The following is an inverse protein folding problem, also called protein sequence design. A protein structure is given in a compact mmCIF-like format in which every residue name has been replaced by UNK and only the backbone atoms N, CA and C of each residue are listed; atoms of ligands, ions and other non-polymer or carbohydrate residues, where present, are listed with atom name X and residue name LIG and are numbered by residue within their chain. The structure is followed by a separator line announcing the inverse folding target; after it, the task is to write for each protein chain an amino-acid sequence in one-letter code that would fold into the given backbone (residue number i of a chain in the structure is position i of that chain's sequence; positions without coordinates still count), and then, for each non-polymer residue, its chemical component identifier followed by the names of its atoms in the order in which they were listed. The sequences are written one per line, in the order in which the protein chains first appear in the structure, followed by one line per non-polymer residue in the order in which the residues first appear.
data_IF_636177251709
#
_entry.id   IF_636177251709
#
_cell.length_a   1.000
_cell.length_b   1.000
_cell.length_c   1.000
_cell.angle_alpha   90.00
_cell.angle_beta   90.00
_cell.angle_gamma   90.00
#
_symmetry.space_group_name_H-M   'P 1'
#
loop_
_entity.id
_entity.type
_entity.pdbx_description
1 polymer ?
#
# COMPACT_ATOMS: atom_id res chain seq x y z
N UNK A 1 -9.82 -39.16 -19.95
CA UNK A 1 -8.85 -38.67 -18.94
C UNK A 1 -8.89 -36.74 -18.81
N UNK A 2 -9.81 -36.10 -19.82
CA UNK A 2 -9.99 -34.57 -20.05
C UNK A 2 -10.85 -33.81 -18.57
N UNK A 3 -11.68 -33.89 -18.49
CA UNK A 3 -12.26 -33.16 -17.16
C UNK A 3 -11.50 -33.44 -15.81
N UNK A 4 -11.22 -34.48 -15.85
CA UNK A 4 -9.99 -34.70 -14.08
C UNK A 4 -8.99 -33.62 -13.63
N UNK A 5 -8.27 -33.82 -14.94
CA UNK A 5 -7.40 -32.64 -15.41
C UNK A 5 -7.39 -30.94 -15.52
N UNK A 6 -8.62 -30.82 -16.43
CA UNK A 6 -9.21 -29.34 -16.06
C UNK A 6 -9.87 -28.72 -15.01
N UNK A 7 -10.06 -29.63 -13.93
CA UNK A 7 -10.91 -29.79 -12.39
C UNK A 7 -9.60 -29.59 -11.69
N UNK A 8 -8.42 -30.46 -11.56
CA UNK A 8 -7.07 -30.17 -10.76
C UNK A 8 -6.41 -28.69 -11.29
N UNK A 9 -6.27 -28.33 -12.61
CA UNK A 9 -5.81 -26.74 -12.65
C UNK A 9 -6.44 -25.67 -11.97
N UNK A 10 -8.05 -26.23 -12.33
CA UNK A 10 -8.90 -24.92 -11.70
C UNK A 10 -8.18 -24.76 -10.37
N UNK A 11 -8.57 -25.87 -9.41
CA UNK A 11 -8.27 -26.17 -8.39
C UNK A 11 -7.31 -25.55 -7.72
N UNK A 12 -5.98 -25.71 -8.62
CA UNK A 12 -4.46 -25.22 -8.39
C UNK A 12 -4.64 -23.77 -8.40
N UNK A 13 -4.73 -22.74 -9.40
CA UNK A 13 -5.61 -22.06 -9.59
C UNK A 13 -6.06 -21.19 -9.23
N UNK A 14 -7.53 -21.75 -8.07
CA UNK A 14 -8.08 -20.94 -6.98
C UNK A 14 -7.49 -20.96 -5.86
N UNK A 15 -6.73 -22.30 -5.18
CA UNK A 15 -5.80 -22.23 -4.27
C UNK A 15 -4.81 -20.79 -4.96
N UNK A 16 -4.32 -20.66 -5.57
CA UNK A 16 -3.30 -19.53 -5.73
C UNK A 16 -3.85 -18.52 -5.86
N UNK A 17 -5.25 -18.36 -6.39
CA UNK A 17 -6.05 -17.10 -6.13
C UNK A 17 -6.20 -16.87 -4.74
N UNK A 18 -6.27 -17.89 -3.95
CA UNK A 18 -6.90 -18.09 -2.89
C UNK A 18 -5.66 -17.17 -1.54
N UNK A 19 -4.63 -18.37 -1.80
CA UNK A 19 -3.40 -17.58 -1.25
C UNK A 19 -2.99 -16.56 -1.71
N UNK A 20 -3.47 -15.90 -3.31
CA UNK A 20 -3.08 -14.92 -3.47
C UNK A 20 -4.38 -13.80 -2.82
N UNK A 21 -5.11 -14.72 -2.20
CA UNK A 21 -6.32 -13.52 -1.96
C UNK A 21 -5.44 -13.04 0.16
N UNK A 22 -4.33 -13.25 0.20
CA UNK A 22 -3.49 -12.94 1.36
C UNK A 22 -4.10 -11.56 1.67
N UNK A 23 -4.56 -10.98 2.52
CA UNK A 23 -5.29 -9.62 2.68
C UNK A 23 -3.75 -9.02 3.95
N UNK A 24 -3.24 -8.39 3.22
CA UNK A 24 -2.75 -6.98 4.03
C UNK A 24 -3.23 -6.05 4.90
N UNK A 25 -3.15 -6.79 6.18
CA UNK A 25 -3.88 -5.34 7.30
C UNK A 25 -3.18 -4.41 7.97
N UNK A 26 -3.18 -3.23 7.46
CA UNK A 26 -2.04 -2.04 8.55
C UNK A 26 -2.67 -2.12 9.67
N UNK A 27 -1.91 -2.53 10.93
CA UNK A 27 -2.46 -2.48 12.35
C UNK A 27 -2.23 -1.12 13.05
N UNK A 28 -0.74 -0.87 12.68
CA UNK A 28 -0.23 0.77 12.80
C UNK A 28 0.60 1.69 11.96
N UNK A 29 0.22 2.94 12.00
CA UNK A 29 1.10 3.81 11.05
C UNK A 29 2.54 4.97 11.87
N UNK A 30 3.42 4.43 11.96
CA UNK A 30 4.65 5.59 12.69
C UNK A 30 5.13 6.49 11.75
N UNK A 31 4.43 7.62 11.98
CA UNK A 31 4.84 8.57 11.00
C UNK A 31 6.36 9.49 11.76
N UNK A 32 7.38 9.34 11.00
CA UNK A 32 9.30 10.05 10.99
C UNK A 32 9.02 11.10 10.45
N UNK A 33 8.51 11.70 9.47
CA UNK A 33 8.24 12.52 8.53
C UNK A 33 8.45 13.89 9.72
N UNK A 34 9.13 15.20 9.03
CA UNK A 34 9.20 16.25 9.85
C UNK A 34 7.72 17.22 9.93
N UNK A 35 7.02 16.63 8.95
CA UNK A 35 5.89 17.56 8.94
C UNK A 35 4.51 16.50 8.73
N UNK A 36 3.48 16.99 9.41
CA UNK A 36 2.15 16.79 9.77
C UNK A 36 1.69 15.45 8.40
N UNK A 37 1.36 13.96 8.76
CA UNK A 37 0.49 13.60 8.07
C UNK A 37 -0.89 13.29 8.44
N UNK A 38 -1.59 13.88 7.21
CA UNK A 38 -3.19 13.42 6.87
C UNK A 38 -3.30 12.25 5.77
N UNK A 39 -4.61 11.49 6.49
CA UNK A 39 -4.84 10.29 5.90
C UNK A 39 -6.10 10.42 5.21
N UNK A 40 -6.45 9.99 3.81
CA UNK A 40 -7.96 9.55 3.47
C UNK A 40 -8.21 8.07 2.75
N UNK A 41 -8.47 7.21 4.36
CA UNK A 41 -8.30 5.70 3.21
C UNK A 41 -10.44 5.89 3.07
N UNK A 42 -9.84 5.45 1.45
CA UNK A 42 -10.94 4.93 0.94
C UNK A 42 -11.37 3.64 0.19
N UNK A 43 -12.21 3.64 -0.36
CA UNK A 43 -13.18 3.82 -0.99
C UNK A 43 -14.58 4.40 0.06
N UNK A 44 -13.95 3.75 1.51
CA UNK A 44 -15.23 3.77 2.70
C UNK A 44 -14.71 4.85 3.88
N UNK A 45 -16.00 5.94 3.56
CA UNK A 45 -15.53 6.95 4.46
C UNK A 45 -14.86 6.72 5.56
N UNK A 46 -13.95 7.10 5.98
CA UNK A 46 -12.67 7.40 7.13
C UNK A 46 -12.34 8.90 7.24
N UNK A 47 -13.06 9.37 8.27
CA UNK A 47 -12.43 10.79 8.82
C UNK A 47 -11.50 11.07 8.71
N UNK A 48 -10.66 11.90 8.04
CA UNK A 48 -9.22 12.17 8.28
C UNK A 48 -8.94 12.70 9.16
N UNK A 49 -7.83 11.83 9.77
CA UNK A 49 -7.08 11.54 10.79
C UNK A 49 -5.45 12.31 10.68
N UNK A 50 -5.50 12.71 11.60
CA UNK A 50 -3.47 13.29 11.41
C UNK A 50 -2.81 12.77 12.25
N UNK A 51 -1.62 12.18 11.89
CA UNK A 51 -0.87 11.05 12.68
C UNK A 51 0.50 12.17 12.57
N UNK A 52 0.71 12.95 14.38
CA UNK A 52 1.61 13.72 14.34
C UNK A 52 3.24 12.92 14.16
N UNK A 53 3.80 14.40 13.60
CA UNK A 53 5.35 13.80 13.52
C UNK A 53 5.90 13.10 14.88
N UNK A 54 7.26 11.94 14.35
CA UNK A 54 7.76 11.02 15.36
C UNK A 54 6.23 10.57 16.48
N UNK A 55 5.19 10.08 15.47
CA UNK A 55 4.02 9.53 16.38
C UNK A 55 3.38 8.20 15.99
N UNK A 56 3.06 7.52 16.29
CA UNK A 56 2.47 6.21 16.18
C UNK A 56 1.07 6.35 16.57
N UNK A 57 0.19 5.38 15.25
CA UNK A 57 -0.77 5.21 15.43
C UNK A 57 -1.34 3.74 15.18
N UNK A 58 -2.38 3.24 16.01
CA UNK A 58 -2.85 2.16 15.23
C UNK A 58 -4.21 2.54 14.06
N UNK A 59 -4.01 1.41 13.08
CA UNK A 59 -4.68 1.51 11.71
C UNK A 59 -5.45 0.05 11.69
N UNK A 60 -6.45 0.02 10.89
CA UNK A 60 -6.76 -0.99 10.52
C UNK A 60 -7.23 -0.61 9.27
N UNK A 61 -6.45 -0.64 8.46
CA UNK A 61 -6.41 -0.59 7.01
C UNK A 61 -6.11 -1.43 5.92
N UNK A 62 -6.74 -2.22 4.98
CA UNK A 62 -6.45 -3.00 4.28
C UNK A 62 -5.77 -2.17 3.17
N UNK A 63 -4.59 -2.35 2.64
CA UNK A 63 -3.82 -2.37 1.50
C UNK A 63 -4.45 -3.39 0.17
N UNK A 64 -4.71 -2.55 -0.55
CA UNK A 64 -5.67 -3.21 -2.01
C UNK A 64 -4.98 -3.58 -3.02
N UNK A 65 -5.25 -5.08 -3.54
CA UNK A 65 -4.68 -5.41 -4.57
C UNK A 65 -4.65 -4.17 -6.11
N UNK A 66 -3.72 -4.27 -6.53
CA UNK A 66 -3.90 -3.13 -8.08
C UNK A 66 -2.88 -3.70 -8.96
N UNK A 67 -3.45 -3.50 -10.18
CA UNK A 67 -2.96 -4.44 -11.34
C UNK A 67 -3.04 -2.51 -12.61
N UNK A 68 -2.42 -2.91 -13.48
CA UNK A 68 -1.86 -2.10 -14.47
C UNK A 68 -3.10 -1.19 -14.74
N UNK A 69 -4.14 -1.95 -14.97
CA UNK A 69 -5.61 -0.86 -15.17
C UNK A 69 -6.13 -0.50 -14.18
N UNK A 70 -6.04 -0.91 -12.78
CA UNK A 70 -6.69 -0.44 -11.62
C UNK A 70 -6.49 0.98 -11.67
N UNK A 71 -7.97 1.62 -11.36
CA UNK A 71 -8.41 3.08 -11.47
C UNK A 71 -7.76 3.38 -10.26
N UNK A 72 -7.15 4.91 -9.72
CA UNK A 72 -6.26 5.47 -8.90
C UNK A 72 -7.74 5.46 -7.45
N UNK A 73 -8.83 5.71 -7.85
CA UNK A 73 -9.79 5.79 -6.54
C UNK A 73 -10.01 4.44 -5.92
N UNK A 74 -9.39 3.22 -6.37
CA UNK A 74 -9.45 1.83 -5.93
C UNK A 74 -7.67 1.73 -4.90
N UNK A 75 -6.87 2.82 -5.20
CA UNK A 75 -5.82 2.93 -4.31
C UNK A 75 -5.52 3.06 -3.39
N UNK A 76 -4.73 2.65 -1.81
CA UNK A 76 -4.91 2.99 -0.60
C UNK A 76 -4.02 4.43 -0.90
N UNK A 77 -4.08 5.70 -0.04
CA UNK A 77 -3.62 6.43 -0.42
C UNK A 77 -3.40 7.24 0.94
N UNK A 78 -2.18 7.99 1.33
CA UNK A 78 -1.71 9.17 2.40
C UNK A 78 -1.32 10.46 1.74
N UNK A 79 -1.81 11.11 2.45
CA UNK A 79 -1.37 12.98 1.84
C UNK A 79 -0.39 13.69 3.16
N UNK A 80 0.52 13.94 2.76
CA UNK A 80 1.23 14.93 3.26
C UNK A 80 0.79 16.27 3.70
N UNK A 81 0.43 16.82 4.90
CA UNK A 81 0.00 18.14 5.15
C UNK A 81 1.25 18.92 5.40
N UNK A 82 1.55 20.14 4.73
CA UNK A 82 2.50 20.75 4.79
C UNK A 82 1.84 22.13 4.54
N UNK A 83 2.17 23.52 5.32
CA UNK A 83 2.14 24.40 5.34
C UNK A 83 1.97 25.37 4.14
N UNK A 84 3.13 24.77 3.06
CA UNK A 84 2.92 25.42 1.46
C UNK A 84 2.27 23.66 0.85
N UNK A 85 1.01 24.01 -0.18
CA UNK A 85 0.48 23.13 -1.04
C UNK A 85 1.51 22.70 -1.93
N UNK A 86 3.19 23.38 -2.13
CA UNK A 86 3.75 22.91 -3.38
C UNK A 86 4.45 21.52 -2.47
N UNK A 87 4.41 21.62 -1.15
CA UNK A 87 5.20 20.41 -0.61
C UNK A 87 4.30 19.39 -0.56
N UNK A 88 2.80 19.26 -0.91
CA UNK A 88 2.07 18.61 -0.76
C UNK A 88 1.83 16.92 -1.65
N UNK A 89 2.51 15.77 -0.62
CA UNK A 89 2.99 14.60 -1.62
C UNK A 89 1.73 13.60 -1.17
N UNK A 90 1.61 12.81 -2.17
CA UNK A 90 0.46 12.28 -1.79
C UNK A 90 1.23 10.45 -2.09
N UNK A 91 1.21 9.81 -0.75
CA UNK A 91 1.95 8.21 -0.39
C UNK A 91 0.63 7.02 -1.22
N UNK A 92 0.60 6.56 -2.26
CA UNK A 92 0.18 5.33 -2.71
C UNK A 92 0.32 4.12 -2.54
N UNK A 93 -0.41 3.23 -1.92
CA UNK A 93 0.44 2.18 -1.24
C UNK A 93 -0.75 0.73 -1.92
N UNK A 94 -0.20 -0.30 -2.16
CA UNK A 94 -1.14 -1.13 -2.51
C UNK A 94 0.03 -2.88 -2.78
N UNK A 95 -0.95 -3.65 -3.06
CA UNK A 95 0.05 -5.25 -3.23
C UNK A 95 -0.14 -5.04 -5.01
N UNK A 96 0.84 -5.31 -5.33
CA UNK A 96 0.85 -5.59 -6.55
C UNK A 96 -0.23 -7.08 -7.02
N UNK A 97 -1.18 -7.00 -7.77
CA UNK A 97 -1.42 -8.11 -8.11
C UNK A 97 -1.34 -8.97 -9.34
N UNK A 98 -0.38 -8.68 -9.87
CA UNK A 98 0.57 -9.64 -11.31
C UNK A 98 1.62 -10.25 -10.47
N UNK A 99 2.25 -9.58 -9.15
CA UNK A 99 3.18 -10.19 -8.45
C UNK A 99 2.59 -11.56 -7.45
N UNK A 100 2.73 -12.98 -7.67
CA UNK A 100 2.10 -14.48 -7.06
C UNK A 100 2.71 -13.97 -5.56
N UNK A 101 3.38 -13.35 -4.97
CA UNK A 101 3.52 -12.45 -3.71
C UNK A 101 2.88 -11.59 -2.98
N UNK A 102 2.12 -10.97 -3.94
CA UNK A 102 1.36 -9.62 -3.77
C UNK A 102 1.98 -8.86 -3.07
N UNK A 103 3.14 -8.21 -3.77
CA UNK A 103 4.41 -7.73 -3.16
C UNK A 103 3.96 -6.14 -2.91
N UNK A 104 4.30 -5.57 -1.92
CA UNK A 104 3.25 -4.42 -1.36
C UNK A 104 4.26 -3.36 -2.24
N UNK A 105 3.73 -2.18 -2.40
CA UNK A 105 4.32 -1.47 -3.67
C UNK A 105 4.11 0.13 -2.97
N UNK A 106 4.56 0.88 -2.89
CA UNK A 106 4.08 2.18 -3.25
C UNK A 106 4.78 3.44 -4.17
N UNK A 107 3.82 4.35 -4.41
CA UNK A 107 4.68 5.57 -5.25
C UNK A 107 4.01 7.10 -4.47
N UNK A 108 4.95 7.41 -4.67
CA UNK A 108 5.19 9.08 -3.96
C UNK A 108 4.86 10.23 -5.29
N UNK A 109 3.66 10.85 -5.41
CA UNK A 109 3.71 11.49 -6.39
C UNK A 109 1.78 12.03 -6.20
N UNK A 110 1.80 13.10 -6.93
CA UNK A 110 0.35 13.98 -7.30
C UNK A 110 -0.90 12.91 -8.03
N UNK A 111 -0.26 12.34 -8.67
CA UNK A 111 -1.20 11.24 -9.47
C UNK A 111 -0.42 9.97 -9.17
N UNK A 112 -1.02 8.73 -9.05
CA UNK A 112 -1.00 7.46 -8.98
C UNK A 112 0.10 6.74 -10.12
N UNK A 113 0.70 6.11 -10.08
CA UNK A 113 1.75 5.62 -11.25
C UNK A 113 1.69 3.77 -10.37
N UNK A 114 1.31 3.56 -11.56
CA UNK A 114 1.65 1.82 -10.82
C UNK A 114 2.84 1.18 -11.43
N UNK A 115 3.48 2.02 -12.83
CA UNK A 115 4.42 1.37 -13.12
C UNK A 115 5.66 1.74 -12.71
N UNK A 116 6.10 2.94 -12.11
CA UNK A 116 7.23 3.64 -11.59
C UNK A 116 6.75 3.07 -9.48
N UNK A 117 5.83 2.61 -9.27
CA UNK A 117 5.46 2.00 -7.64
C UNK A 117 6.99 1.24 -7.62
N UNK A 118 7.93 1.42 -6.17
CA UNK A 118 8.85 0.70 -5.64
C UNK A 118 8.08 0.09 -4.73
N UNK A 119 8.90 -1.44 -4.96
CA UNK A 119 8.30 -1.89 -3.92
C UNK A 119 8.68 -1.00 -1.97
N UNK A 120 8.11 -1.42 -1.19
CA UNK A 120 7.89 -0.77 0.66
C UNK A 120 9.80 -1.91 1.14
N UNK A 121 10.19 -1.02 2.02
CA UNK A 121 11.42 -1.69 2.32
C UNK A 121 10.88 -2.52 3.49
N UNK A 122 12.37 -3.49 3.70
CA UNK A 122 12.31 -4.82 4.47
C UNK A 122 11.33 -6.07 4.96
N UNK A 123 10.12 -5.14 4.60
CA UNK A 123 9.02 -6.48 4.09
C UNK A 123 8.30 -6.45 3.37
N UNK A 124 8.06 -6.67 2.46
CA UNK A 124 7.48 -6.14 0.89
C UNK A 124 6.44 -7.31 0.53
N UNK A 125 6.77 -8.53 0.79
CA UNK A 125 5.65 -9.84 0.68
C UNK A 125 4.10 -9.46 1.13
N UNK A 126 3.19 -9.41 0.24
CA UNK A 126 1.53 -9.57 0.83
C UNK A 126 1.37 -10.41 2.22
N UNK A 127 0.54 -10.21 3.02
CA UNK A 127 -0.36 -10.60 3.58
C UNK A 127 -0.06 -10.18 5.26
N UNK A 128 -1.18 -10.84 6.12
CA UNK A 128 -1.38 -10.39 7.43
C UNK A 128 -1.39 -9.29 7.82
N UNK A 129 -0.91 -8.96 9.37
CA UNK A 129 -0.75 -7.83 9.63
C UNK A 129 0.34 -6.82 9.64
N UNK A 130 0.50 -5.95 9.39
CA UNK A 130 1.59 -5.07 9.21
C UNK A 130 1.86 -4.08 9.85
N UNK A 131 3.03 -3.23 10.16
CA UNK A 131 3.23 -2.51 10.55
C UNK A 131 4.34 -1.56 10.13
N UNK A 132 3.55 -0.02 9.37
CA UNK A 132 3.98 0.92 8.38
C UNK A 132 4.55 1.87 9.08
N UNK A 133 5.71 2.11 8.61
CA UNK A 133 6.87 3.44 8.64
C UNK A 133 6.88 4.17 7.63
N UNK A 134 6.47 5.40 7.79
CA UNK A 134 6.97 6.64 6.66
C UNK A 134 7.86 7.02 7.24
N UNK A 135 9.07 7.54 6.53
CA UNK A 135 10.33 8.07 6.91
C UNK A 135 10.58 9.18 5.71
N UNK A 136 12.00 10.35 6.41
CA UNK A 136 12.59 11.19 5.09
C UNK A 136 13.45 10.12 4.62
N UNK A 137 13.86 10.38 3.05
CA UNK A 137 14.56 9.28 1.90
C UNK A 137 15.43 9.94 1.49
N UNK A 138 16.54 10.36 1.64
CA UNK A 138 17.51 11.03 0.44
C UNK A 138 17.51 10.64 -0.74
N UNK A 139 17.17 9.46 -0.98
CA UNK A 139 17.44 8.10 -2.13
C UNK A 139 15.92 7.95 -3.01
N UNK A 140 14.81 8.79 -2.08
CA UNK A 140 13.50 8.69 -2.63
C UNK A 140 13.03 9.28 -3.81
N UNK A 141 12.64 9.10 -4.87
CA UNK A 141 12.19 9.91 -5.73
C UNK A 141 11.49 10.91 -4.95
N UNK A 142 11.01 11.33 -3.80
CA UNK A 142 10.20 12.92 -3.54
C UNK A 142 10.70 12.79 -2.06
N UNK A 143 11.94 12.23 -1.75
CA UNK A 143 12.40 12.18 0.07
C UNK A 143 11.67 11.54 0.69
N UNK A 144 10.70 10.47 0.38
CA UNK A 144 9.75 9.76 1.82
C UNK A 144 10.31 8.68 0.76
N UNK A 145 10.36 7.70 2.02
CA UNK A 145 10.20 6.47 2.18
C UNK A 145 9.03 5.18 2.77
N UNK A 146 8.48 4.07 1.99
CA UNK A 146 7.52 3.07 2.94
C UNK A 146 8.30 2.06 3.35
N UNK A 147 8.55 1.66 4.38
CA UNK A 147 8.89 0.59 5.36
C UNK A 147 7.93 -0.19 5.81
N UNK A 148 7.92 -1.82 6.06
CA UNK A 148 6.94 -2.29 6.23
C UNK A 148 7.42 -3.59 7.50
N UNK A 149 7.20 -3.78 8.22
CA UNK A 149 7.12 -5.31 8.95
C UNK A 149 5.94 -6.05 9.40
#
# INVERSE_FOLDING_TARGET
MSEMNEMKVKIEKLESMLDASVRTVITAVKNDLSSSLKVTVGPLPQTPELIPSASEQSRYTIIPPVGPTTYQDKVLKFTTVVQSQALLKKIWVFQDSRDPLLTIKYWVGEQFNYDDANPVRVSAEGGGNKFMIINEDSDGIAGIAVTMY
#
